data_IF_181143974970
#
_entry.id   IF_181143974970
#
_cell.length_a   1.000
_cell.length_b   1.000
_cell.length_c   1.000
_cell.angle_alpha   90.00
_cell.angle_beta   90.00
_cell.angle_gamma   90.00
#
_symmetry.space_group_name_H-M   'P 1'
#
loop_
_entity.id
_entity.type
_entity.pdbx_description
1 polymer ?
#
# COMPACT_ATOMS: atom_id res chain seq x y z
N UNK A 1 -0.58 -16.61 -9.38
CA UNK A 1 -2.18 -17.14 -8.97
C UNK A 1 -3.03 -16.01 -8.44
N UNK A 2 -4.40 -15.98 -8.88
CA UNK A 2 -5.54 -15.17 -8.33
C UNK A 2 -5.69 -15.98 -6.68
N UNK A 3 -6.18 -15.05 -5.77
CA UNK A 3 -6.88 -15.87 -4.58
C UNK A 3 -8.06 -17.06 -4.91
N UNK A 4 -8.84 -16.35 -5.97
CA UNK A 4 -9.94 -17.06 -6.28
C UNK A 4 -9.70 -18.66 -7.09
N UNK A 5 -7.75 -18.63 -7.43
CA UNK A 5 -7.52 -20.33 -7.71
C UNK A 5 -7.50 -21.26 -6.99
N UNK A 6 -7.76 -20.68 -5.11
CA UNK A 6 -7.71 -21.49 -4.12
C UNK A 6 -8.67 -23.06 -4.46
N UNK A 7 -8.50 -23.86 -4.25
CA UNK A 7 -9.55 -25.22 -4.70
C UNK A 7 -8.83 -26.33 -4.45
N UNK A 8 -9.51 -27.40 -4.72
CA UNK A 8 -9.31 -28.81 -4.93
C UNK A 8 -8.53 -29.01 -6.45
N UNK A 9 -8.13 -29.65 -6.80
CA UNK A 9 -7.32 -30.13 -7.72
C UNK A 9 -6.91 -31.89 -7.79
N UNK A 10 -7.42 -32.07 -8.97
CA UNK A 10 -7.05 -33.54 -9.40
C UNK A 10 -6.35 -33.56 -10.74
N UNK A 11 -5.50 -34.70 -11.26
CA UNK A 11 -4.85 -34.31 -12.42
C UNK A 11 -5.72 -36.06 -12.99
N UNK A 12 -6.11 -35.67 -14.15
CA UNK A 12 -6.44 -36.95 -14.86
C UNK A 12 -5.78 -37.12 -16.09
N UNK A 13 -6.16 -38.13 -16.12
CA UNK A 13 -5.43 -39.06 -17.31
C UNK A 13 -5.80 -40.23 -17.89
N UNK A 14 -5.45 -40.29 -19.18
CA UNK A 14 -5.48 -41.69 -20.27
C UNK A 14 -4.96 -42.94 -19.90
N UNK A 15 -5.02 -43.93 -19.49
CA UNK A 15 -3.96 -45.04 -19.83
C UNK A 15 -4.47 -45.95 -20.26
N UNK A 16 -4.38 -46.11 -21.99
CA UNK A 16 -4.56 -46.84 -22.23
C UNK A 16 -6.30 -46.89 -22.93
N UNK A 17 -7.29 -47.40 -22.44
CA UNK A 17 -8.53 -46.86 -23.24
C UNK A 17 -9.39 -46.48 -21.73
N UNK A 18 -8.46 -46.07 -20.44
CA UNK A 18 -9.16 -46.03 -19.25
C UNK A 18 -9.08 -44.74 -18.96
N UNK A 19 -9.59 -44.00 -18.32
CA UNK A 19 -9.68 -42.71 -17.53
C UNK A 19 -9.30 -43.06 -16.33
N UNK A 20 -8.11 -42.33 -15.84
CA UNK A 20 -7.77 -42.42 -14.09
C UNK A 20 -7.24 -40.32 -13.59
N UNK A 21 -7.98 -40.65 -12.12
CA UNK A 21 -7.53 -39.04 -11.58
C UNK A 21 -6.79 -39.84 -10.57
N UNK A 22 -5.73 -38.76 -10.24
CA UNK A 22 -5.05 -38.82 -9.01
C UNK A 22 -6.13 -38.68 -8.02
N UNK A 23 -5.38 -38.81 -6.58
CA UNK A 23 -6.42 -38.00 -5.44
C UNK A 23 -6.17 -36.42 -5.69
N UNK A 24 -6.96 -36.19 -4.62
CA UNK A 24 -7.28 -34.80 -4.96
C UNK A 24 -6.27 -34.06 -3.93
N UNK A 25 -5.32 -32.55 -4.58
CA UNK A 25 -4.42 -31.42 -3.81
C UNK A 25 -5.22 -30.41 -3.55
N UNK A 26 -5.59 -29.93 -2.25
CA UNK A 26 -5.67 -28.53 -1.74
C UNK A 26 -4.70 -27.39 -2.51
N UNK A 27 -4.96 -26.47 -3.15
CA UNK A 27 -4.19 -25.52 -3.45
C UNK A 27 -4.58 -24.17 -2.86
N UNK A 28 -3.75 -23.38 -1.71
CA UNK A 28 -4.28 -22.20 -0.85
C UNK A 28 -3.50 -21.02 -1.63
N UNK A 29 -3.98 -20.41 -2.04
CA UNK A 29 -3.07 -19.03 -2.35
C UNK A 29 -3.80 -18.14 -1.86
N UNK A 30 -2.92 -17.16 -0.90
CA UNK A 30 -2.51 -16.36 -0.02
C UNK A 30 -2.17 -14.63 -0.56
N UNK A 31 -2.57 -13.89 -0.05
CA UNK A 31 -1.69 -12.47 -0.17
C UNK A 31 -0.55 -12.50 0.94
N UNK A 32 0.16 -11.90 0.20
CA UNK A 32 1.35 -11.41 1.10
C UNK A 32 1.38 -10.07 1.81
N UNK A 33 1.33 -10.35 3.31
CA UNK A 33 0.86 -9.27 4.31
C UNK A 33 1.76 -8.05 3.86
N UNK A 34 1.14 -6.37 3.69
CA UNK A 34 2.19 -5.14 3.95
C UNK A 34 3.21 -5.05 4.92
N UNK A 35 4.25 -4.85 4.71
CA UNK A 35 5.40 -4.33 5.23
C UNK A 35 6.50 -3.58 5.19
N UNK A 36 7.09 -2.81 5.82
CA UNK A 36 7.77 -1.81 5.27
C UNK A 36 7.13 -0.03 4.69
N UNK A 37 6.20 0.31 5.23
CA UNK A 37 5.36 1.41 4.84
C UNK A 37 6.51 2.62 4.87
N UNK A 38 6.56 3.04 4.23
CA UNK A 38 7.78 4.60 4.78
C UNK A 38 7.53 5.80 3.72
N UNK A 39 7.52 6.70 4.22
CA UNK A 39 7.19 7.99 3.82
C UNK A 39 8.64 8.81 3.55
N UNK A 40 8.76 9.48 2.44
CA UNK A 40 9.57 10.32 1.93
C UNK A 40 9.36 11.77 1.44
N UNK A 41 10.27 12.93 1.50
CA UNK A 41 9.97 14.32 1.07
C UNK A 41 10.38 14.47 0.24
N UNK A 42 10.01 15.55 -0.73
CA UNK A 42 10.67 16.77 -1.33
C UNK A 42 10.00 18.12 -1.10
N UNK A 43 11.14 18.91 -0.42
CA UNK A 43 12.07 18.50 -0.22
C UNK A 43 12.95 17.61 0.71
N UNK A 44 13.97 17.65 1.13
CA UNK A 44 14.54 15.92 2.26
C UNK A 44 14.00 16.73 3.17
N UNK A 45 13.59 16.32 4.39
CA UNK A 45 13.77 16.63 5.98
C UNK A 45 12.02 17.43 5.97
N UNK A 46 11.77 17.33 5.21
CA UNK A 46 9.76 18.19 4.99
C UNK A 46 10.04 19.42 5.67
N UNK A 47 11.51 20.09 5.53
CA UNK A 47 11.35 21.74 5.81
C UNK A 47 10.89 22.43 4.26
N UNK A 48 10.45 23.70 4.20
CA UNK A 48 9.68 23.85 3.17
C UNK A 48 9.64 25.39 3.83
N UNK A 49 9.95 26.58 2.19
CA UNK A 49 9.76 27.82 2.58
C UNK A 49 8.16 28.39 2.43
N UNK A 50 7.18 28.68 2.86
CA UNK A 50 6.01 29.44 2.60
C UNK A 50 5.87 29.74 0.63
N UNK A 51 4.89 29.48 0.82
CA UNK A 51 4.46 29.23 -0.97
C UNK A 51 5.13 28.23 -1.47
N UNK A 52 6.14 27.68 -1.19
CA UNK A 52 6.80 26.42 -1.93
C UNK A 52 5.74 25.48 -2.75
N UNK A 53 6.14 24.32 -2.64
CA UNK A 53 5.65 22.91 -3.15
C UNK A 53 6.31 21.71 -2.14
N UNK A 54 5.97 20.74 -1.81
CA UNK A 54 6.23 20.13 -0.47
C UNK A 54 5.55 18.50 -1.61
N UNK A 55 6.39 17.54 -2.01
CA UNK A 55 5.77 16.00 -2.09
C UNK A 55 6.37 15.56 -1.40
N UNK A 56 5.21 14.65 -0.92
CA UNK A 56 5.54 13.07 -0.10
C UNK A 56 5.00 11.88 -1.03
N UNK A 57 5.88 11.05 -0.63
CA UNK A 57 5.77 9.87 -0.90
C UNK A 57 6.11 8.78 -0.30
N UNK A 58 5.08 7.78 -0.37
CA UNK A 58 4.78 6.52 0.13
C UNK A 58 5.17 5.16 -0.67
N UNK A 59 6.16 4.26 -0.22
CA UNK A 59 5.89 3.26 -0.31
C UNK A 59 5.87 2.29 0.04
N UNK A 60 5.74 1.06 -0.15
CA UNK A 60 5.63 -0.01 0.42
C UNK A 60 6.19 -1.35 -0.14
N UNK A 61 7.66 -1.60 0.63
CA UNK A 61 8.54 -2.92 0.91
C UNK A 61 8.09 -3.77 0.94
N UNK A 62 7.19 -4.75 0.96
CA UNK A 62 6.26 -6.09 0.73
C UNK A 62 4.61 -5.41 0.88
N UNK A 63 4.15 -6.35 -0.09
CA UNK A 63 2.70 -6.39 -0.47
C UNK A 63 2.17 -6.88 -1.60
N UNK A 64 1.25 -7.87 -2.06
CA UNK A 64 0.53 -7.99 -2.34
C UNK A 64 -1.09 -7.60 -2.90
N UNK A 65 -1.57 -7.24 -3.92
CA UNK A 65 -2.97 -7.19 -4.10
C UNK A 65 -3.14 -5.89 -4.44
N UNK A 66 -4.54 -5.25 -4.85
CA UNK A 66 -4.79 -4.19 -5.51
C UNK A 66 -4.97 -2.97 -3.93
N UNK A 67 -3.40 -2.04 -4.04
CA UNK A 67 -3.25 -1.37 -2.84
C UNK A 67 -3.72 0.32 -3.11
N UNK A 68 -4.46 0.30 -1.63
CA UNK A 68 -4.93 1.77 -1.82
C UNK A 68 -4.22 2.42 -0.85
N UNK A 69 -3.76 3.93 -0.84
CA UNK A 69 -3.16 4.58 -0.29
C UNK A 69 -4.20 5.88 0.22
N UNK A 70 -3.93 6.24 1.57
CA UNK A 70 -4.23 7.22 2.48
C UNK A 70 -3.89 8.23 3.02
N UNK A 71 -3.30 9.43 2.88
CA UNK A 71 -2.22 10.59 3.27
C UNK A 71 -3.64 11.36 4.47
N UNK A 72 -2.58 11.11 5.57
CA UNK A 72 -3.20 11.75 7.45
C UNK A 72 -2.33 13.21 7.65
N UNK A 73 -2.58 13.95 7.93
CA UNK A 73 -2.09 14.74 8.70
C UNK A 73 -2.46 14.95 10.52
N UNK A 74 -1.68 15.00 11.05
CA UNK A 74 -2.48 15.30 12.60
C UNK A 74 -3.26 16.14 12.69
N UNK A 75 -4.84 15.52 13.57
CA UNK A 75 -5.51 16.97 13.51
C UNK A 75 -6.58 17.57 12.14
N UNK A 76 -6.30 16.36 11.27
CA UNK A 76 -6.86 16.29 10.00
C UNK A 76 -7.90 15.47 10.46
N UNK A 77 -9.25 15.57 9.81
CA UNK A 77 -10.35 14.45 9.57
C UNK A 77 -10.85 13.88 8.61
N UNK A 78 -10.10 14.14 8.03
CA UNK A 78 -10.22 13.88 6.51
C UNK A 78 -8.80 13.46 5.53
N UNK A 79 -8.64 12.26 4.88
CA UNK A 79 -7.81 12.43 3.98
C UNK A 79 -7.42 13.14 2.99
N UNK A 80 -5.82 13.79 3.05
CA UNK A 80 -5.65 14.60 2.08
C UNK A 80 -5.63 14.38 0.89
N UNK A 81 -5.18 13.07 0.27
CA UNK A 81 -5.01 12.44 -0.76
C UNK A 81 -5.01 11.26 -0.86
N UNK A 82 -5.20 10.05 -2.23
CA UNK A 82 -5.24 8.75 -1.94
C UNK A 82 -4.23 8.23 -3.32
N UNK A 83 -3.52 9.13 -3.66
CA UNK A 83 -2.63 8.72 -4.85
C UNK A 83 -1.19 7.99 -4.01
N UNK A 84 -0.50 6.99 -4.31
CA UNK A 84 1.20 7.37 -3.68
C UNK A 84 2.06 8.47 -3.81
N UNK A 85 1.96 9.35 -4.39
CA UNK A 85 2.19 10.64 -4.18
C UNK A 85 0.97 11.79 -3.44
N UNK A 86 1.44 12.23 -2.51
CA UNK A 86 0.68 13.60 -2.28
C UNK A 86 1.77 15.16 -2.40
N UNK A 87 0.97 15.90 -3.69
CA UNK A 87 1.83 17.05 -4.09
C UNK A 87 1.00 18.28 -3.27
N UNK A 88 1.96 18.77 -1.82
CA UNK A 88 0.94 20.38 -1.47
C UNK A 88 1.20 21.24 -2.64
N UNK A 89 0.76 22.02 -3.59
CA UNK A 89 1.30 23.19 -3.71
C UNK A 89 0.80 24.74 -2.78
N UNK A 90 1.95 25.72 -2.61
CA UNK A 90 1.70 26.78 -2.30
C UNK A 90 1.75 26.86 -0.87
N UNK A 91 2.78 25.96 -0.31
CA UNK A 91 2.41 25.31 1.46
C UNK A 91 2.36 26.52 2.35
N UNK A 92 0.99 26.75 3.07
CA UNK A 92 0.92 27.50 4.19
C UNK A 92 1.70 27.49 5.62
N UNK A 93 1.21 28.57 6.58
CA UNK A 93 1.58 27.75 7.79
C UNK A 93 1.36 26.84 8.47
N UNK A 94 -0.39 26.52 7.88
CA UNK A 94 -1.55 25.50 8.30
C UNK A 94 -1.06 23.99 7.90
N UNK A 95 0.01 23.58 7.18
CA UNK A 95 0.58 22.85 6.49
C UNK A 95 1.36 22.04 7.17
N UNK A 96 2.24 23.30 8.39
CA UNK A 96 2.85 22.25 9.58
C UNK A 96 2.55 21.14 10.13
N UNK A 97 2.80 19.77 10.49
CA UNK A 97 2.15 19.07 11.53
C UNK A 97 2.66 17.77 11.02
N UNK A 98 2.41 16.56 11.84
CA UNK A 98 2.95 15.14 11.18
C UNK A 98 1.88 14.59 10.58
N UNK A 99 3.12 13.80 9.38
CA UNK A 99 2.02 13.53 8.51
C UNK A 99 2.56 11.91 8.57
N UNK A 100 1.45 10.88 7.83
CA UNK A 100 1.62 9.75 7.72
C UNK A 100 0.99 8.84 6.31
N UNK A 101 1.04 8.16 5.99
CA UNK A 101 0.45 7.08 4.83
C UNK A 101 0.23 6.16 5.42
N UNK A 102 -0.93 5.89 4.91
CA UNK A 102 -1.67 4.62 4.85
C UNK A 102 -1.74 3.77 3.78
N UNK A 103 -1.62 2.35 4.17
CA UNK A 103 -1.22 1.34 2.69
C UNK A 103 -2.70 0.28 3.13
N UNK A 104 -3.37 0.17 2.23
CA UNK A 104 -4.26 -1.24 2.60
C UNK A 104 -4.65 -2.04 0.92
N UNK A 105 -4.60 -3.31 1.44
CA UNK A 105 -4.37 -4.48 0.27
C UNK A 105 -6.36 -4.74 0.21
N UNK A 106 -6.95 -4.13 1.15
CA UNK A 106 -8.31 -4.59 1.45
C UNK A 106 -8.78 -6.19 2.15
N UNK A 107 -7.46 -6.48 2.89
CA UNK A 107 -7.68 -7.44 3.93
C UNK A 107 -6.97 -6.82 5.31
N UNK A 108 -5.75 -6.03 4.88
CA UNK A 108 -4.98 -5.64 5.86
C UNK A 108 -4.64 -4.35 5.81
N UNK A 109 -4.37 -3.37 6.92
CA UNK A 109 -3.88 -1.67 6.52
C UNK A 109 -2.39 -1.93 7.18
N UNK A 110 -1.50 -1.25 6.80
CA UNK A 110 -0.32 -0.40 7.50
C UNK A 110 -0.22 1.02 7.10
N UNK A 111 0.78 1.24 8.60
CA UNK A 111 0.70 2.84 8.28
C UNK A 111 2.19 3.08 8.01
N UNK A 112 2.86 4.21 7.63
CA UNK A 112 4.38 4.55 7.75
C UNK A 112 4.43 5.75 9.76
N UNK A 113 5.48 5.04 9.57
CA UNK A 113 6.48 6.09 10.45
C UNK A 113 5.74 7.38 10.34
N UNK A 114 5.77 8.47 11.44
CA UNK A 114 5.32 9.61 11.12
C UNK A 114 6.69 10.74 10.85
N UNK A 115 5.98 11.78 9.82
CA UNK A 115 7.08 12.66 8.88
C UNK A 115 6.20 13.74 10.09
N UNK A 116 7.55 14.71 10.40
CA UNK A 116 7.07 16.39 10.63
C UNK A 116 7.84 16.91 9.16
N UNK A 117 7.11 17.84 9.16
CA UNK A 117 6.73 18.72 8.06
C UNK A 117 6.64 19.84 8.66
N UNK A 118 7.74 21.09 8.41
CA UNK A 118 7.74 22.33 9.12
C UNK A 118 7.91 23.41 8.19
N UNK A 119 7.18 24.03 7.90
CA UNK A 119 7.26 25.37 7.16
C UNK A 119 8.17 26.13 7.66
N UNK A 120 9.02 27.08 6.95
CA UNK A 120 10.05 28.04 7.35
C UNK A 120 9.43 29.22 7.40
#
# INVERSE_FOLDING_TARGET
LRLHHSGRYLCGGRVVSQWRESEQVTVTVHRVPLSGVSLSAQPPGGQVALGDSLVLSCTVAVGTGPLSFSWHREGSGAPLGISPRLELNHIGENDSGQYRCRVSDGDSMAESDPMNVTVL
#
